data_IF_743825045820
#
_entry.id   IF_743825045820
#
_cell.length_a   1.000
_cell.length_b   1.000
_cell.length_c   1.000
_cell.angle_alpha   90.00
_cell.angle_beta   90.00
_cell.angle_gamma   90.00
#
_symmetry.space_group_name_H-M   'P 1'
#
loop_
_entity.id
_entity.type
_entity.pdbx_description
1 polymer ?
#
# COMPACT_ATOMS: atom_id res chain seq x y z
N UNK A 1 4.64 -0.21 20.31
CA UNK A 1 4.75 1.34 20.10
C UNK A 1 6.04 1.47 19.24
N UNK A 2 7.64 1.20 19.40
CA UNK A 2 8.75 1.16 18.87
C UNK A 2 8.29 0.93 17.57
N UNK A 3 8.03 -0.92 17.27
CA UNK A 3 7.67 -1.64 15.83
C UNK A 3 6.93 -1.04 14.85
N UNK A 4 6.02 -0.15 14.92
CA UNK A 4 5.03 0.18 14.37
C UNK A 4 5.71 1.42 13.68
N UNK A 5 6.20 2.28 14.59
CA UNK A 5 6.94 3.77 13.85
C UNK A 5 7.89 3.43 12.64
N UNK A 6 8.33 2.13 13.21
CA UNK A 6 10.20 1.73 12.54
C UNK A 6 9.42 1.30 11.16
N UNK A 7 8.19 0.68 10.97
CA UNK A 7 7.58 -0.27 10.06
C UNK A 7 7.00 0.59 9.39
N UNK A 8 6.46 1.68 9.64
CA UNK A 8 5.42 3.01 9.02
C UNK A 8 6.75 3.44 8.25
N UNK A 9 7.91 4.26 8.68
CA UNK A 9 9.50 4.79 7.63
C UNK A 9 9.66 4.00 6.76
N UNK A 10 9.63 2.42 6.41
CA UNK A 10 10.01 1.57 5.43
C UNK A 10 9.04 1.87 4.11
N UNK A 11 9.85 1.41 3.16
CA UNK A 11 9.12 1.44 1.93
C UNK A 11 8.18 0.41 1.51
N UNK A 12 7.37 0.69 1.25
CA UNK A 12 6.16 0.29 0.42
C UNK A 12 6.25 -1.63 -0.52
N UNK A 13 7.69 -1.27 -0.64
CA UNK A 13 8.38 -2.70 -1.92
C UNK A 13 8.35 -3.72 -0.51
N UNK A 14 8.18 -3.35 0.71
CA UNK A 14 8.40 -4.29 1.81
C UNK A 14 7.30 -5.16 2.55
N UNK A 15 5.95 -4.39 1.74
CA UNK A 15 4.33 -5.16 1.65
C UNK A 15 4.68 -5.81 0.68
N UNK A 16 3.99 -7.06 1.25
CA UNK A 16 3.36 -8.34 0.77
C UNK A 16 2.27 -8.12 -0.60
N UNK A 17 2.61 -8.67 -1.60
CA UNK A 17 1.86 -8.33 -2.76
C UNK A 17 2.31 -7.04 -3.60
N UNK A 18 3.26 -5.87 -3.10
CA UNK A 18 3.97 -4.97 -3.88
C UNK A 18 5.25 -5.23 -4.32
N UNK A 19 5.29 -5.67 -5.68
CA UNK A 19 6.26 -5.51 -6.56
C UNK A 19 6.91 -4.81 -7.25
N UNK A 20 8.43 -4.85 -7.50
CA UNK A 20 8.95 -3.58 -8.04
C UNK A 20 8.61 -2.77 -8.58
N UNK A 21 7.94 -3.31 -10.16
CA UNK A 21 6.70 -2.51 -10.77
C UNK A 21 5.88 -1.60 -9.98
N UNK A 22 4.76 -2.02 -9.21
CA UNK A 22 3.99 -1.12 -8.62
C UNK A 22 4.86 -0.33 -7.32
N UNK A 23 5.89 -0.74 -7.15
CA UNK A 23 6.72 -0.08 -6.14
C UNK A 23 7.32 1.60 -6.96
N UNK A 24 7.41 0.82 -8.22
CA UNK A 24 7.97 2.67 -8.88
C UNK A 24 6.36 3.23 -9.15
N UNK A 25 5.59 2.83 -9.92
CA UNK A 25 4.40 3.60 -10.32
C UNK A 25 3.97 4.27 -8.65
N UNK A 26 3.67 3.44 -7.39
CA UNK A 26 3.85 4.27 -6.36
C UNK A 26 4.85 5.22 -6.09
N UNK A 27 6.32 5.53 -6.54
CA UNK A 27 7.38 6.64 -5.81
C UNK A 27 6.61 7.42 -6.81
N UNK A 28 6.23 7.32 -8.25
CA UNK A 28 6.08 8.72 -8.91
C UNK A 28 5.01 9.54 -8.27
N UNK A 29 3.90 8.91 -7.85
CA UNK A 29 3.02 8.86 -7.62
C UNK A 29 2.54 9.71 -6.07
N UNK A 30 4.18 9.52 -5.17
CA UNK A 30 4.30 9.65 -3.76
C UNK A 30 4.04 8.94 -2.74
N UNK A 31 4.01 7.70 -2.78
CA UNK A 31 3.48 6.40 -2.47
C UNK A 31 4.52 5.48 -1.83
N UNK A 32 5.69 5.93 -1.69
CA UNK A 32 7.01 5.07 -1.43
C UNK A 32 7.02 4.89 0.14
N UNK A 33 6.64 5.19 0.90
CA UNK A 33 6.19 4.71 2.03
C UNK A 33 5.18 4.53 2.98
N UNK A 34 5.27 3.21 3.61
CA UNK A 34 4.05 2.78 4.44
C UNK A 34 2.96 3.88 5.23
N UNK A 35 3.39 4.73 6.04
CA UNK A 35 2.58 5.94 6.22
C UNK A 35 2.23 6.37 5.37
N UNK A 36 2.60 6.87 4.32
CA UNK A 36 1.65 7.44 2.99
C UNK A 36 0.35 6.76 2.91
N UNK A 37 0.59 4.55 2.36
CA UNK A 37 -0.75 3.77 2.09
C UNK A 37 -1.05 4.56 3.11
N UNK A 38 -0.92 3.98 4.50
CA UNK A 38 -1.69 3.76 5.80
C UNK A 38 -2.64 5.33 5.75
N UNK A 39 -2.42 6.07 5.29
CA UNK A 39 -2.66 7.56 5.28
C UNK A 39 -3.75 8.00 4.26
N UNK A 40 -3.64 7.43 2.98
CA UNK A 40 -4.61 6.85 1.50
C UNK A 40 -5.69 6.15 2.48
N UNK A 41 -5.35 4.81 2.54
CA UNK A 41 -6.50 4.27 3.54
C UNK A 41 -7.76 4.85 4.76
N UNK A 42 -6.56 5.75 5.48
CA UNK A 42 -7.74 6.45 6.30
C UNK A 42 -8.44 7.58 5.82
N UNK A 43 -8.10 8.48 4.63
CA UNK A 43 -8.72 9.14 3.72
C UNK A 43 -10.19 8.25 3.40
N UNK A 44 -9.87 7.60 2.60
CA UNK A 44 -10.92 6.75 2.58
C UNK A 44 -11.49 5.92 3.72
N UNK A 45 -11.81 6.38 4.75
CA UNK A 45 -12.44 6.03 5.96
C UNK A 45 -12.68 4.66 5.98
N UNK A 46 -10.96 4.12 6.17
CA UNK A 46 -11.03 2.33 5.96
C UNK A 46 -11.92 1.55 5.41
N UNK A 47 -12.57 2.25 4.16
CA UNK A 47 -13.30 1.33 3.10
C UNK A 47 -12.45 0.71 1.98
N UNK A 48 -12.40 -0.56 3.03
CA UNK A 48 -11.55 -1.48 2.54
C UNK A 48 -12.03 -2.11 0.75
N UNK A 49 -13.03 -1.87 0.00
CA UNK A 49 -13.35 -2.02 -1.03
C UNK A 49 -12.92 -0.88 -1.82
N UNK A 50 -13.20 0.20 -1.59
CA UNK A 50 -12.86 1.66 -2.35
C UNK A 50 -11.03 1.35 -2.35
N UNK A 51 -10.46 0.83 -1.21
CA UNK A 51 -9.19 1.27 -1.32
C UNK A 51 -8.71 -0.42 -2.37
N UNK A 52 -9.10 -0.97 -1.80
CA UNK A 52 -9.03 -2.44 -3.12
C UNK A 52 -9.02 -2.26 -4.42
N UNK A 53 -9.95 -1.50 -5.09
CA UNK A 53 -10.68 -0.54 -5.91
C UNK A 53 -9.25 -0.06 -6.30
N UNK A 54 -8.57 0.61 -5.88
CA UNK A 54 -7.86 2.27 -5.58
C UNK A 54 -6.44 1.26 -5.90
N UNK A 55 -6.35 0.38 -5.54
CA UNK A 55 -4.57 -0.41 -5.26
C UNK A 55 -5.04 -1.17 -7.09
N UNK A 56 -6.18 -1.53 -7.59
CA UNK A 56 -6.37 -2.29 -8.78
C UNK A 56 -5.91 -1.28 -10.22
N UNK A 57 -6.68 -0.07 -9.86
CA UNK A 57 -6.13 1.40 -11.02
C UNK A 57 -4.60 1.22 -10.70
N UNK A 58 -3.86 1.95 -9.96
CA UNK A 58 -2.92 1.36 -9.97
C UNK A 58 -1.57 -0.03 -10.57
N UNK A 59 -2.69 -1.04 -11.02
CA UNK A 59 -2.33 -2.15 -12.02
C UNK A 59 -1.80 -3.54 -11.19
N UNK A 60 -2.26 -3.45 -9.93
CA UNK A 60 -2.40 -4.72 -9.02
C UNK A 60 -3.10 -5.43 -9.57
N UNK A 61 -2.97 -6.96 -9.67
CA UNK A 61 -4.03 -8.01 -9.97
C UNK A 61 -4.86 -8.48 -8.48
N UNK A 62 -5.55 -9.25 -8.62
CA UNK A 62 -6.01 -9.78 -6.84
C UNK A 62 -5.64 -10.39 -6.63
N UNK A 63 -4.57 -11.20 -6.96
CA UNK A 63 -3.33 -12.27 -6.06
C UNK A 63 -2.58 -11.10 -4.98
N UNK A 64 -1.92 -9.83 -6.04
CA UNK A 64 -1.45 -9.13 -5.29
C UNK A 64 -2.17 -8.05 -4.04
N UNK A 65 -3.37 -7.29 -4.36
CA UNK A 65 -4.02 -6.83 -4.02
C UNK A 65 -4.27 -8.14 -2.41
N UNK A 66 -5.04 -8.98 -2.70
CA UNK A 66 -4.86 -9.87 -1.60
C UNK A 66 -4.05 -9.93 -0.81
N UNK A 67 -2.93 -10.07 -0.77
CA UNK A 67 -1.58 -10.00 0.19
C UNK A 67 -1.09 -9.09 0.53
N UNK A 68 -1.80 -7.84 -0.08
CA UNK A 68 -1.58 -6.27 0.54
C UNK A 68 -2.04 -6.36 1.35
N UNK A 69 -3.42 -6.65 1.55
CA UNK A 69 -4.59 -6.24 2.64
C UNK A 69 -4.58 -7.46 3.60
N UNK A 70 -3.94 -8.83 3.34
CA UNK A 70 -4.26 -9.33 4.55
C UNK A 70 -2.89 -9.48 5.69
N UNK A 71 -2.80 -7.86 5.73
CA UNK A 71 -1.58 -7.81 7.29
C UNK A 71 -3.01 -7.54 8.24
#
# INVERSE_FOLDING_TARGET
MKKLIEISRKNTLLIPGIGKKIYREFCLKGYEKTFVLLGQFLIMKKDRKEFINWLIEFGMNKKNVRKCCEI
#
